data_IF_083694495531
#
_entry.id   IF_083694495531
#
_cell.length_a   1.000
_cell.length_b   1.000
_cell.length_c   1.000
_cell.angle_alpha   90.00
_cell.angle_beta   90.00
_cell.angle_gamma   90.00
#
_symmetry.space_group_name_H-M   'P 1'
#
loop_
_entity.id
_entity.type
_entity.pdbx_description
1 polymer ?
#
# COMPACT_ATOMS: atom_id res chain seq x y z
N UNK A 1 -14.18 -4.22 -12.50
CA UNK A 1 -14.10 -3.75 -13.04
C UNK A 1 -12.58 -2.78 -12.02
N UNK A 2 -11.79 -2.02 -12.65
CA UNK A 2 -10.48 -1.59 -11.85
C UNK A 2 -11.06 -0.45 -11.65
N UNK A 3 -11.24 -0.40 -10.32
CA UNK A 3 -10.92 0.61 -9.25
C UNK A 3 -10.25 1.76 -9.18
N UNK A 4 -10.33 2.68 -8.38
CA UNK A 4 -9.67 3.85 -8.26
C UNK A 4 -9.66 3.48 -6.96
N UNK A 5 -7.98 3.60 -6.28
CA UNK A 5 -7.38 3.57 -4.87
C UNK A 5 -7.05 4.81 -4.55
N UNK A 6 -6.89 4.84 -3.00
CA UNK A 6 -6.68 5.72 -2.31
C UNK A 6 -5.03 6.67 -2.98
N UNK A 7 -4.86 7.88 -3.17
CA UNK A 7 -3.27 8.05 -3.67
C UNK A 7 -3.29 7.70 -5.22
N UNK A 8 -4.22 7.27 -5.72
CA UNK A 8 -4.15 7.35 -7.22
C UNK A 8 -3.66 8.94 -7.87
N UNK A 9 -3.13 8.98 -8.89
CA UNK A 9 -3.17 9.97 -9.66
C UNK A 9 -4.02 9.95 -11.09
N UNK A 10 -4.36 11.25 -11.27
CA UNK A 10 -5.95 10.29 -12.19
C UNK A 10 -6.05 12.18 -13.02
N UNK A 11 -6.40 12.14 -14.29
CA UNK A 11 -6.78 13.38 -15.08
C UNK A 11 -8.35 12.98 -15.52
N UNK A 12 -8.45 13.99 -15.39
CA UNK A 12 -9.76 14.51 -15.47
C UNK A 12 -10.16 15.71 -16.46
N UNK A 13 -11.05 15.76 -16.39
CA UNK A 13 -11.88 17.08 -17.60
C UNK A 13 -12.63 17.68 -16.74
N UNK A 14 -12.77 18.86 -16.55
CA UNK A 14 -14.21 19.74 -16.14
C UNK A 14 -15.10 19.65 -16.71
N UNK A 15 -16.27 19.38 -15.98
CA UNK A 15 -17.64 19.06 -16.73
C UNK A 15 -18.35 20.16 -15.94
N UNK A 16 -19.47 20.75 -16.84
CA UNK A 16 -20.83 21.68 -15.89
C UNK A 16 -21.96 21.65 -16.61
N UNK A 17 -22.74 20.65 -15.71
CA UNK A 17 -24.33 20.10 -16.48
C UNK A 17 -25.06 21.63 -17.15
N UNK A 18 -25.64 22.06 -17.77
CA UNK A 18 -26.07 23.20 -18.59
C UNK A 18 -26.99 23.43 -17.65
N UNK A 19 -28.13 22.42 -17.46
CA UNK A 19 -29.39 22.85 -16.73
C UNK A 19 -29.38 22.75 -15.22
N UNK A 20 -28.25 22.08 -14.77
CA UNK A 20 -28.31 22.52 -13.25
C UNK A 20 -26.84 23.48 -12.57
N UNK A 21 -26.03 23.86 -14.03
CA UNK A 21 -24.80 24.36 -13.23
C UNK A 21 -24.35 23.70 -12.48
N UNK A 22 -24.07 22.48 -12.20
CA UNK A 22 -23.36 21.81 -10.91
C UNK A 22 -22.03 21.32 -12.04
N UNK A 23 -20.69 21.42 -11.10
CA UNK A 23 -19.24 21.24 -11.52
C UNK A 23 -19.45 19.56 -11.22
N UNK A 24 -18.65 19.46 -12.52
CA UNK A 24 -18.18 17.59 -11.73
C UNK A 24 -17.19 17.47 -12.71
N UNK A 25 -16.29 16.54 -12.27
CA UNK A 25 -15.42 15.54 -13.22
C UNK A 25 -16.06 14.73 -14.08
N UNK A 26 -15.41 14.74 -15.73
CA UNK A 26 -15.42 13.89 -16.14
C UNK A 26 -14.46 13.39 -17.07
N UNK A 27 -14.62 12.08 -17.54
CA UNK A 27 -13.17 11.64 -17.99
C UNK A 27 -12.17 11.44 -17.17
N UNK A 28 -12.56 10.51 -16.16
CA UNK A 28 -11.27 10.23 -15.15
C UNK A 28 -10.70 8.92 -15.55
N UNK A 29 -9.55 9.50 -15.53
CA UNK A 29 -8.74 8.05 -16.17
C UNK A 29 -7.64 8.00 -15.21
N UNK A 30 -6.80 7.23 -15.17
CA UNK A 30 -5.77 6.34 -14.31
C UNK A 30 -4.72 6.46 -14.81
N UNK A 31 -3.72 7.46 -14.40
CA UNK A 31 -2.72 8.09 -14.75
C UNK A 31 -1.16 7.49 -13.94
N UNK A 32 -1.62 7.21 -12.67
CA UNK A 32 -0.63 6.07 -12.00
C UNK A 32 -0.88 5.83 -10.81
N UNK A 33 -1.17 5.14 -10.89
CA UNK A 33 -1.54 3.71 -9.41
C UNK A 33 -0.90 3.56 -8.26
N UNK A 34 -1.66 4.41 -6.93
CA UNK A 34 -0.60 4.20 -6.16
C UNK A 34 -0.57 2.87 -5.41
N UNK A 35 0.99 2.11 -5.79
CA UNK A 35 1.27 0.72 -5.11
C UNK A 35 2.28 1.16 -3.77
N UNK A 36 1.67 0.84 -2.58
CA UNK A 36 2.39 0.88 -1.64
C UNK A 36 3.24 -0.42 -1.44
N UNK A 37 4.36 -0.61 -0.14
CA UNK A 37 5.04 -1.71 0.10
C UNK A 37 5.12 -1.62 1.30
N UNK A 38 4.95 -3.06 2.30
CA UNK A 38 5.18 -3.37 3.63
C UNK A 38 5.05 -4.99 3.50
N UNK A 39 5.03 -5.29 4.91
CA UNK A 39 5.54 -6.79 5.63
C UNK A 39 3.95 -6.52 6.42
N UNK A 40 3.98 -8.13 6.46
CA UNK A 40 2.89 -8.89 7.17
C UNK A 40 3.40 -8.65 8.61
N UNK A 41 2.18 -7.84 9.43
CA UNK A 41 2.61 -7.53 10.49
C UNK A 41 2.05 -8.63 11.18
N UNK A 42 0.78 -8.90 10.98
CA UNK A 42 -0.23 -9.94 11.72
C UNK A 42 -1.05 -10.52 10.32
N UNK A 43 -1.46 -12.12 10.95
CA UNK A 43 -2.34 -13.22 9.80
C UNK A 43 -2.87 -13.85 10.88
N UNK A 44 -3.98 -13.96 10.54
CA UNK A 44 -5.12 -14.76 11.61
C UNK A 44 -5.92 -15.33 10.29
N UNK A 45 -6.63 -16.02 11.03
CA UNK A 45 -8.11 -16.84 10.02
C UNK A 45 -8.49 -15.47 9.34
N UNK A 46 -8.27 -15.54 7.84
CA UNK A 46 -9.59 -14.71 7.07
C UNK A 46 -8.68 -13.22 6.42
N UNK A 47 -8.48 -12.89 7.77
CA UNK A 47 -7.66 -11.86 7.78
C UNK A 47 -6.14 -11.47 8.61
N UNK A 48 -5.76 -10.45 8.13
CA UNK A 48 -4.25 -9.81 8.33
C UNK A 48 -3.69 -8.11 8.71
N UNK A 49 -2.56 -8.16 9.02
CA UNK A 49 -2.52 -6.50 9.41
C UNK A 49 -1.06 -6.70 8.42
N UNK A 50 -0.97 -5.43 7.49
CA UNK A 50 -0.03 -5.01 6.52
C UNK A 50 1.02 -3.91 7.18
N UNK A 51 2.21 -3.81 7.93
CA UNK A 51 2.97 -2.89 7.87
C UNK A 51 3.46 -1.45 7.07
N UNK A 52 3.04 -0.82 7.07
CA UNK A 52 4.04 0.10 5.40
C UNK A 52 5.34 0.50 5.34
N UNK A 53 6.10 -0.04 4.86
CA UNK A 53 7.64 0.07 4.65
C UNK A 53 7.92 1.11 5.09
N UNK A 54 7.64 2.32 5.05
CA UNK A 54 8.13 3.73 5.24
C UNK A 54 7.66 4.40 7.03
N UNK A 55 6.08 4.14 6.55
CA UNK A 55 5.51 4.62 7.98
C UNK A 55 5.31 3.73 8.98
N UNK A 56 5.32 2.30 9.16
CA UNK A 56 5.26 1.43 9.61
C UNK A 56 3.75 0.98 10.27
N UNK A 57 2.90 2.29 9.78
CA UNK A 57 1.28 1.94 9.66
C UNK A 57 0.90 0.75 9.36
N UNK A 58 -0.16 0.49 10.57
CA UNK A 58 -0.51 -0.69 10.42
C UNK A 58 -1.73 -0.73 9.68
N UNK A 59 -2.23 -1.31 8.45
CA UNK A 59 -3.19 -1.16 7.45
C UNK A 59 -3.43 -2.81 7.54
N UNK A 60 -5.13 -2.85 8.04
CA UNK A 60 -5.95 -3.93 8.16
C UNK A 60 -6.11 -4.15 6.48
N UNK A 61 -5.83 -5.73 6.36
CA UNK A 61 -6.44 -6.13 4.80
C UNK A 61 -7.56 -7.55 4.95
N UNK A 62 -8.39 -7.86 4.36
CA UNK A 62 -9.07 -8.94 4.43
C UNK A 62 -8.49 -10.12 3.48
N UNK A 63 -8.13 -11.64 3.91
CA UNK A 63 -7.71 -12.27 2.66
C UNK A 63 -8.39 -12.44 1.44
N UNK A 64 -9.47 -11.70 1.23
CA UNK A 64 -10.20 -12.15 -0.12
C UNK A 64 -9.35 -11.22 -1.11
N UNK A 65 -9.13 -10.61 -0.91
CA UNK A 65 -7.96 -8.96 -1.60
C UNK A 65 -6.75 -9.67 -1.80
N UNK A 66 -6.12 -10.68 -1.59
CA UNK A 66 -4.98 -11.51 -1.92
C UNK A 66 -5.32 -12.05 -2.95
N UNK A 67 -3.98 -12.16 -4.03
CA UNK A 67 -4.26 -12.71 -4.92
C UNK A 67 -4.99 -11.60 -6.21
N UNK A 68 -5.77 -11.22 -5.80
CA UNK A 68 -6.51 -10.19 -6.89
C UNK A 68 -5.44 -9.25 -7.58
N UNK A 69 -4.11 -8.76 -7.43
CA UNK A 69 -3.26 -8.19 -7.67
C UNK A 69 -2.59 -8.65 -8.70
N UNK A 70 -2.79 -10.12 -9.25
CA UNK A 70 -1.82 -10.47 -10.16
C UNK A 70 -2.02 -11.58 -10.11
N UNK A 71 -1.78 -12.22 -11.75
CA UNK A 71 -1.16 -13.65 -12.03
C UNK A 71 0.12 -14.11 -11.66
N UNK A 72 0.11 -14.97 -10.65
CA UNK A 72 1.50 -15.28 -10.52
C UNK A 72 1.31 -16.67 -9.13
N UNK A 73 2.30 -17.16 -8.91
CA UNK A 73 2.37 -17.57 -8.09
C UNK A 73 2.31 -17.79 -6.27
N UNK A 74 2.24 -16.50 -6.33
CA UNK A 74 1.45 -15.96 -5.08
C UNK A 74 -0.27 -16.05 -5.32
N UNK A 75 -0.56 -16.65 -6.34
CA UNK A 75 -2.25 -16.74 -5.47
C UNK A 75 -2.51 -18.03 -5.19
N UNK A 76 -1.66 -18.79 -4.27
CA UNK A 76 -1.93 -19.81 -3.85
C UNK A 76 -1.53 -20.07 -2.50
N UNK A 77 -0.17 -19.34 -1.78
CA UNK A 77 0.09 -19.09 -1.06
C UNK A 77 -0.33 -18.26 0.05
N UNK A 78 -0.62 -18.67 1.17
CA UNK A 78 -1.39 -18.17 1.95
C UNK A 78 -0.11 -17.15 3.13
N UNK A 79 -0.21 -15.82 3.11
CA UNK A 79 0.85 -14.65 3.70
C UNK A 79 1.23 -15.15 4.79
N UNK A 80 2.48 -14.69 5.55
CA UNK A 80 2.85 -15.65 6.74
C UNK A 80 3.95 -14.35 7.29
N UNK A 81 3.43 -14.08 8.48
CA UNK A 81 4.26 -12.95 9.25
C UNK A 81 5.68 -12.57 8.71
N UNK A 82 5.83 -11.57 8.22
CA UNK A 82 7.46 -10.83 7.92
C UNK A 82 7.60 -11.41 6.43
N UNK A 83 6.26 -11.67 5.44
CA UNK A 83 6.30 -11.71 4.17
C UNK A 83 6.15 -10.37 3.85
N UNK A 84 7.14 -10.16 2.41
CA UNK A 84 6.86 -8.96 2.03
C UNK A 84 5.59 -8.75 0.68
N UNK A 85 5.13 -7.55 0.68
CA UNK A 85 3.93 -7.51 -0.14
C UNK A 85 3.94 -6.07 -0.86
N UNK A 86 3.14 -5.87 -1.75
CA UNK A 86 2.79 -4.67 -2.26
C UNK A 86 1.48 -5.16 -2.38
N UNK A 87 1.03 -3.25 -1.80
CA UNK A 87 -0.79 -3.10 -1.91
C UNK A 87 -1.16 -2.54 -2.14
N UNK A 88 -2.51 -1.55 -2.54
CA UNK A 88 -3.22 -0.26 -2.87
C UNK A 88 -4.21 -0.24 -1.67
N UNK A 89 -4.32 1.42 -1.28
CA UNK A 89 -5.14 1.21 -0.35
C UNK A 89 -6.44 1.90 -1.10
N UNK A 90 -7.54 1.26 0.13
CA UNK A 90 -8.40 1.69 -0.23
C UNK A 90 -9.58 1.78 1.18
N UNK A 91 -10.62 2.60 0.95
CA UNK A 91 -11.64 2.52 1.85
C UNK A 91 -12.63 1.58 1.58
N UNK A 92 -12.73 1.11 3.10
CA UNK A 92 -13.82 -0.40 3.53
C UNK A 92 -15.52 0.97 3.24
N UNK A 93 -16.08 0.62 2.30
CA UNK A 93 -17.39 1.35 2.61
C UNK A 93 -18.57 1.35 3.96
N UNK A 94 -17.83 0.23 4.54
CA UNK A 94 -19.05 0.12 5.50
C UNK A 94 -18.43 0.56 7.19
N UNK A 95 -17.04 0.47 7.27
CA UNK A 95 -16.50 1.34 7.76
C UNK A 95 -15.56 2.79 7.91
N UNK A 96 -15.36 2.75 6.77
CA UNK A 96 -14.97 4.51 6.73
C UNK A 96 -13.83 4.32 6.92
N UNK A 97 -12.83 3.31 7.23
CA UNK A 97 -11.47 3.06 7.62
C UNK A 97 -10.85 2.72 6.37
N UNK A 98 -9.34 2.92 6.92
CA UNK A 98 -8.19 2.61 5.45
C UNK A 98 -8.30 0.69 5.38
N UNK A 99 -8.44 0.10 4.40
CA UNK A 99 -7.81 -1.33 4.15
C UNK A 99 -7.35 -1.60 2.91
N UNK A 100 -5.70 -2.36 2.89
CA UNK A 100 -5.33 -2.75 2.22
C UNK A 100 -6.07 -3.33 0.95
N UNK A 101 -5.89 -3.45 0.03
CA UNK A 101 -6.62 -4.03 -1.10
C UNK A 101 -5.53 -4.42 -2.23
N UNK A 102 -6.12 -5.37 -3.32
CA UNK A 102 -4.95 -5.41 -4.30
C UNK A 102 -4.04 -6.15 -4.31
N UNK A 103 -3.54 -7.00 -3.24
CA UNK A 103 -2.25 -7.35 -2.52
C UNK A 103 -1.96 -8.49 -3.07
N UNK A 104 -0.62 -8.32 -3.33
CA UNK A 104 0.48 -9.65 -3.96
C UNK A 104 1.56 -9.28 -3.48
N UNK A 105 1.92 -10.63 -3.23
CA UNK A 105 3.35 -11.00 -2.53
C UNK A 105 4.21 -10.51 -3.50
N UNK A 106 5.68 -10.19 -2.41
CA UNK A 106 7.07 -9.82 -3.28
C UNK A 106 8.12 -10.98 -3.06
N UNK A 107 8.97 -11.14 -3.98
CA UNK A 107 9.86 -11.77 -3.55
C UNK A 107 10.76 -10.87 -2.73
N UNK A 108 11.62 -12.06 -1.37
CA UNK A 108 11.79 -11.39 -0.13
C UNK A 108 13.51 -10.29 -0.72
N UNK A 109 13.90 -9.41 -0.36
CA UNK A 109 14.58 -8.15 -0.26
C UNK A 109 14.69 -7.69 -1.10
N UNK A 110 13.13 -7.35 -1.80
CA UNK A 110 12.70 -6.67 -2.69
C UNK A 110 12.42 -4.99 -2.10
N UNK A 111 11.86 -5.14 -0.60
CA UNK A 111 11.71 -4.29 0.05
C UNK A 111 13.18 -3.81 0.96
N UNK A 112 13.31 -2.61 0.59
CA UNK A 112 15.12 -2.19 0.94
C UNK A 112 14.37 -1.18 2.21
N UNK A 113 14.68 -1.70 3.75
CA UNK A 113 14.11 -1.17 5.20
C UNK A 113 15.61 -0.13 5.38
N UNK A 114 16.75 -0.08 5.11
CA UNK A 114 17.94 0.83 4.86
C UNK A 114 18.57 0.85 4.02
N UNK A 115 18.91 2.12 3.43
CA UNK A 115 19.99 2.01 2.75
C UNK A 115 21.57 2.52 3.10
N UNK A 116 22.36 1.00 3.49
CA UNK A 116 23.57 1.40 3.75
C UNK A 116 24.43 2.05 3.10
N UNK A 117 25.04 3.12 3.05
CA UNK A 117 25.67 3.90 2.31
C UNK A 117 27.40 3.51 2.76
N UNK A 118 27.56 2.71 1.36
CA UNK A 118 29.09 1.56 2.00
C UNK A 118 30.37 3.24 2.03
N UNK A 119 30.84 3.43 3.06
CA UNK A 119 32.14 3.97 3.64
C UNK A 119 32.24 3.65 5.11
N UNK A 120 33.69 4.68 5.03
CA UNK A 120 34.42 4.82 6.26
C UNK A 120 33.60 6.25 6.90
N UNK A 121 33.31 6.49 7.63
CA UNK A 121 32.94 7.61 8.28
C UNK A 121 33.25 7.62 9.76
N UNK A 122 33.83 8.62 9.63
CA UNK A 122 34.53 9.64 11.10
C UNK A 122 33.40 10.11 11.92
N UNK A 123 33.15 10.14 12.90
CA UNK A 123 32.03 10.93 14.03
C UNK A 123 32.89 10.90 15.08
N UNK A 124 32.80 11.92 15.79
CA UNK A 124 32.82 12.47 17.24
C UNK A 124 31.50 11.97 18.27
N UNK A 125 31.75 11.55 19.06
CA UNK A 125 30.88 10.97 20.53
C UNK A 125 30.60 12.31 21.47
N UNK A 126 29.23 13.12 21.40
CA UNK A 126 29.03 14.21 21.84
C UNK A 126 28.36 14.26 23.29
N UNK A 127 27.43 12.70 23.34
CA UNK A 127 27.21 12.48 24.59
C UNK A 127 27.07 10.96 24.58
N UNK A 128 27.71 10.86 25.68
CA UNK A 128 27.77 8.80 26.30
C UNK A 128 26.32 8.53 26.89
N UNK A 129 25.65 7.25 26.40
CA UNK A 129 24.71 6.82 26.51
C UNK A 129 24.93 6.37 27.88
N UNK A 130 23.54 7.07 29.42
CA UNK A 130 23.45 6.96 30.33
C UNK A 130 22.62 5.38 30.35
N UNK A 131 23.35 4.57 31.27
CA UNK A 131 22.28 3.48 31.35
C UNK A 131 21.47 3.35 32.57
#
# INVERSE_FOLDING_TARGET
KEGLYLGDTVTLCRATEKASKRKGAACVILQRANWQQGFVAAAREGFGFVANALTDEQVFFPFSHFGEGGKGRAVLARPKVGDELRYRLSTDSRSGKRCAARISLLEPGTILREIVIAGRWEAVVKRGAVR
#
